data_IF_454682347836
#
_entry.id   IF_454682347836
#
_cell.length_a   1.000
_cell.length_b   1.000
_cell.length_c   1.000
_cell.angle_alpha   90.00
_cell.angle_beta   90.00
_cell.angle_gamma   90.00
#
_symmetry.space_group_name_H-M   'P 1'
#
loop_
_entity.id
_entity.type
_entity.pdbx_description
1 polymer ?
#
# COMPACT_ATOMS: atom_id res chain seq x y z
N UNK A 1 51.40 56.48 21.20
CA UNK A 1 51.43 57.29 19.95
C UNK A 1 49.77 57.66 19.85
N UNK A 2 49.46 58.80 20.48
CA UNK A 2 48.25 60.00 19.82
C UNK A 2 46.39 59.66 20.44
N UNK A 3 46.00 59.69 21.61
CA UNK A 3 45.20 60.98 22.10
C UNK A 3 43.98 60.99 21.80
N UNK A 4 43.30 60.74 23.00
CA UNK A 4 42.43 62.20 23.65
C UNK A 4 41.29 62.48 22.46
N UNK A 5 39.61 62.25 22.96
CA UNK A 5 39.11 63.63 22.91
C UNK A 5 37.72 63.19 24.46
N UNK A 6 37.84 63.59 25.06
CA UNK A 6 36.63 63.76 25.73
C UNK A 6 35.64 64.99 25.39
N UNK A 7 34.30 64.75 25.44
CA UNK A 7 33.47 65.46 25.43
C UNK A 7 32.36 65.78 26.43
N UNK A 8 32.39 66.38 27.50
CA UNK A 8 30.87 67.12 28.42
C UNK A 8 30.04 67.97 27.59
N UNK A 9 28.75 67.78 28.16
CA UNK A 9 27.66 69.20 28.03
C UNK A 9 26.82 68.89 29.04
N UNK A 10 25.82 69.77 29.15
CA UNK A 10 25.85 69.84 30.63
C UNK A 10 23.94 69.89 30.90
N UNK A 11 23.90 69.80 32.40
CA UNK A 11 22.36 70.38 32.48
C UNK A 11 21.48 71.52 32.88
N UNK A 12 20.18 71.71 32.38
CA UNK A 12 19.33 72.90 32.84
C UNK A 12 18.62 72.58 34.16
N UNK A 13 18.56 73.60 34.83
CA UNK A 13 17.92 74.03 36.23
C UNK A 13 16.89 74.31 35.98
N UNK A 14 15.54 73.85 36.97
CA UNK A 14 14.19 74.42 36.44
C UNK A 14 13.31 75.69 36.98
N UNK A 15 12.35 75.73 36.64
CA UNK A 15 11.51 76.68 37.06
C UNK A 15 10.43 76.21 37.18
N UNK A 16 9.52 77.57 38.53
CA UNK A 16 9.30 77.21 39.85
C UNK A 16 7.89 77.51 40.18
N UNK A 17 7.87 76.67 41.57
CA UNK A 17 6.62 76.84 42.35
C UNK A 17 5.75 78.15 42.60
N UNK A 18 4.17 77.63 42.17
CA UNK A 18 3.58 78.56 42.54
C UNK A 18 2.06 77.90 42.81
N UNK A 19 2.16 78.46 44.15
CA UNK A 19 0.53 77.70 45.31
C UNK A 19 -0.65 78.42 45.14
N UNK A 20 -1.68 78.09 45.00
CA UNK A 20 -3.34 78.27 45.23
C UNK A 20 -3.38 77.01 45.87
N UNK A 21 -4.65 77.29 47.21
CA UNK A 21 -5.42 76.54 47.81
C UNK A 21 -7.46 76.26 47.13
N UNK A 22 -7.55 75.60 48.27
CA UNK A 22 -8.60 74.90 47.40
C UNK A 22 -10.19 75.47 47.16
N UNK A 23 -10.96 74.49 46.42
CA UNK A 23 -12.15 74.78 46.41
C UNK A 23 -12.97 73.39 46.68
N UNK A 24 -14.22 73.42 46.80
CA UNK A 24 -15.22 72.45 47.26
C UNK A 24 -15.61 71.69 45.90
N UNK A 25 -15.99 70.59 46.24
CA UNK A 25 -16.96 69.57 46.26
C UNK A 25 -18.39 70.27 45.17
N UNK A 26 -18.66 69.07 44.22
CA UNK A 26 -20.09 68.39 43.88
C UNK A 26 -20.10 67.38 43.05
N UNK A 27 -20.62 66.04 43.58
CA UNK A 27 -20.97 65.09 43.07
C UNK A 27 -22.52 65.44 42.34
N UNK A 28 -22.82 65.06 41.51
CA UNK A 28 -23.77 64.09 41.32
C UNK A 28 -24.24 63.15 40.47
N UNK A 29 -24.11 61.98 40.48
CA UNK A 29 -25.36 61.00 40.14
C UNK A 29 -25.24 60.08 38.96
N UNK A 30 -24.87 58.81 39.10
CA UNK A 30 -25.80 57.62 38.41
C UNK A 30 -26.59 57.63 37.25
N UNK A 31 -25.79 57.10 36.23
CA UNK A 31 -26.69 56.29 35.18
C UNK A 31 -25.84 55.37 34.98
N UNK A 32 -26.64 53.50 34.96
CA UNK A 32 -26.59 52.52 34.77
C UNK A 32 -26.48 52.67 33.24
N UNK A 33 -25.59 51.92 32.33
CA UNK A 33 -26.27 51.46 31.41
C UNK A 33 -26.16 49.88 31.35
N UNK A 34 -27.24 48.85 31.55
CA UNK A 34 -26.98 47.88 31.06
C UNK A 34 -26.21 46.93 30.55
N UNK A 35 -25.22 45.95 31.19
CA UNK A 35 -24.97 44.59 30.94
C UNK A 35 -25.95 43.70 30.19
N UNK A 36 -26.14 43.86 28.60
CA UNK A 36 -26.75 43.12 27.78
C UNK A 36 -26.94 42.77 26.32
N UNK A 37 -26.48 41.66 25.88
CA UNK A 37 -26.91 40.77 24.19
C UNK A 37 -25.78 41.45 23.32
N UNK A 38 -24.84 40.39 23.86
CA UNK A 38 -24.27 40.39 21.73
C UNK A 38 -23.56 39.18 21.69
N UNK A 39 -23.24 38.05 22.79
CA UNK A 39 -22.89 36.80 23.14
C UNK A 39 -23.25 35.82 21.46
N UNK A 40 -24.32 35.82 21.46
CA UNK A 40 -25.26 34.89 20.61
C UNK A 40 -24.83 35.17 19.07
N UNK A 41 -24.78 36.20 18.51
CA UNK A 41 -24.71 36.46 17.23
C UNK A 41 -23.60 35.66 16.42
N UNK A 42 -22.09 35.65 17.82
CA UNK A 42 -21.14 35.13 17.05
C UNK A 42 -21.39 33.57 17.16
N UNK A 43 -22.03 32.98 18.18
CA UNK A 43 -22.51 31.33 18.45
C UNK A 43 -23.41 31.01 16.97
N UNK A 44 -24.22 31.61 16.64
CA UNK A 44 -25.34 31.89 15.31
C UNK A 44 -24.45 31.82 14.23
N UNK A 45 -23.56 32.69 13.78
CA UNK A 45 -22.24 32.84 12.92
C UNK A 45 -21.70 31.25 12.49
N UNK A 46 -21.11 31.65 13.87
CA UNK A 46 -20.25 29.94 13.93
C UNK A 46 -20.81 28.74 13.53
N UNK A 47 -22.35 28.13 14.30
CA UNK A 47 -23.33 27.49 13.98
C UNK A 47 -23.59 27.28 12.67
N UNK A 48 -24.16 28.69 11.25
CA UNK A 48 -24.07 28.63 10.07
C UNK A 48 -22.88 28.34 9.70
N UNK A 49 -21.98 28.86 9.93
CA UNK A 49 -20.40 28.54 8.86
C UNK A 49 -20.40 26.58 9.30
N UNK A 50 -20.76 26.31 10.25
CA UNK A 50 -20.74 24.32 10.56
C UNK A 50 -21.67 24.00 9.44
N UNK A 51 -22.75 24.72 9.75
CA UNK A 51 -23.67 23.72 8.60
C UNK A 51 -23.38 24.09 6.85
N UNK A 52 -22.68 25.37 6.44
CA UNK A 52 -22.27 24.80 4.99
C UNK A 52 -21.40 24.45 4.91
N UNK A 53 -20.40 23.17 5.80
CA UNK A 53 -19.34 22.06 5.41
C UNK A 53 -20.07 20.74 5.60
N UNK A 54 -21.07 20.66 4.68
CA UNK A 54 -21.65 19.62 3.97
C UNK A 54 -20.86 18.75 2.80
N UNK A 55 -20.08 17.68 3.01
CA UNK A 55 -19.36 16.68 2.43
C UNK A 55 -19.77 16.83 0.76
N UNK A 56 -19.89 17.60 0.02
CA UNK A 56 -20.49 17.35 -1.28
C UNK A 56 -19.08 17.49 -2.50
N UNK A 57 -18.25 16.74 -2.37
CA UNK A 57 -17.40 16.29 -3.03
C UNK A 57 -18.44 15.53 -4.17
N UNK A 58 -18.06 15.88 -5.37
CA UNK A 58 -18.98 15.42 -6.78
C UNK A 58 -18.53 14.10 -6.72
N UNK A 59 -19.07 13.08 -7.34
CA UNK A 59 -18.99 11.82 -7.19
C UNK A 59 -17.54 11.58 -8.64
N UNK A 60 -16.54 10.75 -8.22
CA UNK A 60 -15.22 10.38 -9.33
C UNK A 60 -16.29 10.52 -10.65
N UNK A 61 -15.93 11.11 -11.94
CA UNK A 61 -16.79 11.13 -13.05
C UNK A 61 -15.48 9.88 -13.74
N UNK A 62 -16.65 8.80 -14.13
CA UNK A 62 -16.06 7.68 -14.73
C UNK A 62 -16.03 7.93 -16.40
N UNK A 63 -14.70 7.40 -17.10
CA UNK A 63 -14.99 7.27 -18.34
C UNK A 63 -16.00 5.97 -19.17
N UNK A 64 -16.36 6.54 -20.04
CA UNK A 64 -17.96 5.44 -20.30
C UNK A 64 -17.61 3.89 -20.65
N UNK A 65 -17.65 3.04 -19.84
CA UNK A 65 -17.39 1.73 -20.14
C UNK A 65 -18.28 1.50 -21.26
N UNK A 66 -17.63 0.50 -22.16
CA UNK A 66 -18.00 -0.23 -23.20
C UNK A 66 -19.21 -1.41 -22.38
N UNK A 67 -20.03 -1.69 -23.28
CA UNK A 67 -20.81 -2.90 -23.01
C UNK A 67 -20.21 -4.14 -22.72
N UNK A 68 -20.46 -4.63 -22.40
CA UNK A 68 -19.66 -6.35 -22.16
C UNK A 68 -20.82 -6.90 -23.03
N UNK A 69 -20.06 -8.34 -23.83
CA UNK A 69 -21.13 -8.81 -25.13
C UNK A 69 -22.02 -10.31 -24.38
N UNK A 70 -23.04 -10.52 -24.37
CA UNK A 70 -24.26 -10.74 -23.25
C UNK A 70 -23.63 -12.39 -23.78
N UNK A 71 -23.01 -13.06 -24.91
CA UNK A 71 -22.71 -14.88 -24.83
C UNK A 71 -21.22 -14.23 -25.48
N UNK A 72 -20.33 -15.75 -25.63
CA UNK A 72 -19.42 -15.19 -26.32
C UNK A 72 -19.98 -15.81 -27.88
N UNK A 73 -18.53 -15.84 -28.82
CA UNK A 73 -18.80 -16.39 -30.32
C UNK A 73 -19.21 -17.51 -30.63
N UNK A 74 -18.95 -18.52 -29.25
CA UNK A 74 -19.07 -20.33 -29.51
C UNK A 74 -20.21 -20.43 -28.44
N UNK A 75 -21.43 -20.79 -29.39
CA UNK A 75 -23.00 -21.35 -28.21
C UNK A 75 -22.21 -22.18 -27.41
N UNK A 76 -22.25 -21.13 -26.10
CA UNK A 76 -22.17 -22.26 -24.73
C UNK A 76 -23.51 -21.89 -24.00
N UNK A 77 -24.80 -22.14 -24.80
CA UNK A 77 -25.95 -22.24 -24.19
C UNK A 77 -26.05 -22.91 -22.44
N UNK A 78 -24.93 -23.55 -22.20
CA UNK A 78 -25.31 -24.18 -20.83
C UNK A 78 -24.77 -23.35 -19.50
N UNK A 79 -25.29 -23.19 -18.87
CA UNK A 79 -25.31 -22.54 -17.62
C UNK A 79 -24.12 -22.85 -16.89
N UNK A 80 -23.63 -23.68 -16.65
CA UNK A 80 -22.25 -24.47 -15.69
C UNK A 80 -20.98 -23.52 -16.43
N UNK A 81 -20.27 -23.40 -15.38
CA UNK A 81 -18.94 -22.52 -15.79
C UNK A 81 -17.46 -23.27 -15.22
N UNK A 82 -16.40 -23.46 -15.61
CA UNK A 82 -15.50 -23.89 -15.16
C UNK A 82 -14.97 -23.90 -13.64
N UNK A 83 -15.52 -22.57 -13.45
CA UNK A 83 -15.07 -21.24 -12.32
C UNK A 83 -15.62 -22.38 -11.68
N UNK A 84 -16.69 -23.16 -11.29
CA UNK A 84 -17.21 -23.86 -10.23
C UNK A 84 -16.90 -25.80 -10.12
N UNK A 85 -15.69 -25.98 -11.07
CA UNK A 85 -15.26 -27.27 -11.42
C UNK A 85 -14.02 -27.68 -10.26
N UNK A 86 -13.90 -28.55 -9.52
CA UNK A 86 -12.64 -28.65 -8.96
C UNK A 86 -11.73 -29.46 -9.92
N UNK A 87 -10.75 -28.52 -10.01
CA UNK A 87 -9.71 -28.79 -10.27
C UNK A 87 -8.97 -30.76 -10.39
N UNK A 88 -9.14 -31.34 -9.29
CA UNK A 88 -8.75 -32.38 -9.12
C UNK A 88 -10.07 -33.50 -9.56
N UNK A 89 -11.00 -33.00 -10.09
CA UNK A 89 -12.20 -33.72 -10.76
C UNK A 89 -11.61 -33.43 -12.41
N UNK A 90 -11.61 -32.41 -12.26
CA UNK A 90 -10.93 -32.05 -13.92
C UNK A 90 -9.88 -32.37 -14.62
N UNK A 91 -8.59 -32.91 -13.99
CA UNK A 91 -7.36 -33.62 -13.88
C UNK A 91 -7.26 -34.85 -13.31
N UNK A 92 -7.94 -35.88 -14.17
CA UNK A 92 -8.38 -37.25 -13.25
C UNK A 92 -7.00 -37.94 -13.35
N UNK A 93 -6.12 -37.79 -13.38
CA UNK A 93 -4.67 -39.21 -13.43
C UNK A 93 -3.91 -38.52 -11.76
N UNK A 94 -3.74 -39.55 -11.57
CA UNK A 94 -2.76 -39.54 -10.71
C UNK A 94 -1.88 -38.75 -10.33
N UNK A 95 -0.87 -39.07 -11.34
CA UNK A 95 0.59 -38.55 -11.64
C UNK A 95 0.51 -36.71 -11.52
N UNK A 96 -0.42 -36.55 -11.96
CA UNK A 96 -0.74 -34.98 -12.51
C UNK A 96 -0.77 -34.48 -11.39
N UNK A 97 -1.89 -35.00 -11.07
CA UNK A 97 -2.65 -34.81 -9.42
C UNK A 97 -1.29 -34.61 -8.48
N UNK A 98 -0.85 -35.24 -8.59
CA UNK A 98 0.62 -35.27 -7.34
C UNK A 98 1.85 -34.41 -7.54
N UNK A 99 1.91 -34.18 -9.08
CA UNK A 99 2.76 -33.38 -9.05
C UNK A 99 2.09 -31.52 -9.14
N UNK A 100 0.81 -31.58 -9.20
CA UNK A 100 0.48 -30.52 -8.68
C UNK A 100 -0.18 -29.78 -7.17
N UNK A 101 -0.06 -31.27 -6.90
CA UNK A 101 -0.21 -30.69 -5.00
C UNK A 101 1.05 -30.94 -4.76
N UNK A 102 2.48 -31.44 -5.26
CA UNK A 102 3.70 -31.09 -4.66
C UNK A 102 3.99 -29.20 -5.11
N UNK A 103 3.55 -28.88 -6.37
CA UNK A 103 3.74 -27.97 -6.82
C UNK A 103 2.77 -26.15 -5.55
N UNK A 104 2.22 -26.53 -5.44
CA UNK A 104 0.58 -25.86 -4.56
C UNK A 104 1.54 -25.48 -3.07
N UNK A 105 2.06 -27.36 -2.70
CA UNK A 105 3.04 -26.64 -1.40
C UNK A 105 4.52 -26.09 -1.08
N UNK A 106 5.25 -26.30 -2.52
CA UNK A 106 6.87 -25.82 -2.77
C UNK A 106 6.72 -25.00 -3.82
N UNK A 107 6.00 -24.13 -4.78
CA UNK A 107 6.71 -23.73 -5.28
C UNK A 107 6.58 -22.05 -4.84
N UNK A 108 7.33 -21.18 -5.03
CA UNK A 108 8.39 -20.26 -5.02
C UNK A 108 7.66 -18.92 -5.35
N UNK A 109 6.80 -18.90 -6.28
CA UNK A 109 5.92 -17.44 -6.57
C UNK A 109 4.85 -17.97 -5.92
N UNK A 110 4.50 -19.12 -5.34
CA UNK A 110 2.98 -18.98 -4.97
C UNK A 110 3.39 -18.56 -3.14
N UNK A 111 4.53 -18.89 -3.02
CA UNK A 111 4.97 -18.40 -1.27
C UNK A 111 5.38 -16.64 -1.39
N UNK A 112 5.70 -16.10 -2.03
CA UNK A 112 6.19 -15.03 -3.10
C UNK A 112 4.31 -14.14 -2.85
N UNK A 113 3.79 -14.67 -3.26
CA UNK A 113 2.31 -14.33 -3.01
C UNK A 113 1.80 -14.40 -2.16
N UNK A 114 2.31 -15.37 -1.02
CA UNK A 114 1.57 -15.66 -0.10
C UNK A 114 2.22 -14.25 1.47
N UNK A 115 3.51 -14.27 0.88
CA UNK A 115 3.91 -12.64 1.55
C UNK A 115 3.69 -11.70 0.94
N UNK A 116 3.23 -11.39 -0.12
CA UNK A 116 2.49 -10.37 -0.93
C UNK A 116 0.94 -9.63 -0.11
N UNK A 117 0.32 -11.28 0.80
CA UNK A 117 -0.65 -11.26 1.59
C UNK A 117 -0.35 -10.36 2.82
N UNK A 118 0.68 -11.17 3.00
CA UNK A 118 1.54 -10.66 4.63
C UNK A 118 1.56 -8.99 4.71
N UNK A 119 2.19 -8.62 3.63
CA UNK A 119 2.53 -7.36 3.30
C UNK A 119 0.99 -6.56 3.36
N UNK A 120 0.13 -6.82 2.82
CA UNK A 120 -1.12 -5.91 2.23
C UNK A 120 -1.64 -5.88 4.09
N UNK A 121 -1.63 -7.28 4.66
CA UNK A 121 -2.20 -7.36 5.62
C UNK A 121 -1.28 -6.39 7.25
N UNK A 122 -0.42 -6.47 7.50
CA UNK A 122 0.59 -5.47 7.76
C UNK A 122 0.53 -3.91 7.64
N UNK A 123 0.05 -3.62 5.87
CA UNK A 123 -0.56 -2.24 5.75
C UNK A 123 -1.76 -1.81 6.33
N UNK A 124 -2.71 -2.85 6.19
CA UNK A 124 -3.83 -2.97 6.69
C UNK A 124 -3.95 -2.06 8.41
N UNK A 125 -3.36 -3.21 8.94
CA UNK A 125 -2.91 -3.26 10.38
C UNK A 125 -2.48 -1.87 11.34
N UNK A 126 -1.53 -1.38 9.80
CA UNK A 126 -0.53 0.15 10.40
C UNK A 126 -1.72 1.22 9.82
N UNK A 127 -2.85 0.93 8.99
CA UNK A 127 -3.88 2.09 8.74
C UNK A 127 -4.80 1.96 9.83
N UNK A 128 -4.85 1.21 11.02
CA UNK A 128 -5.75 1.09 11.72
C UNK A 128 -5.03 1.80 12.95
N UNK A 129 -4.07 1.81 13.03
CA UNK A 129 -3.22 2.70 14.00
C UNK A 129 -3.38 4.03 14.11
N UNK A 130 -3.39 4.71 12.75
CA UNK A 130 -4.35 6.10 12.84
C UNK A 130 -5.18 6.34 13.70
N UNK A 131 -6.14 5.51 13.59
CA UNK A 131 -7.60 5.52 14.25
C UNK A 131 -7.53 5.86 15.63
N UNK A 132 -6.49 5.58 16.46
CA UNK A 132 -6.49 5.40 17.94
C UNK A 132 -5.26 6.53 18.12
N UNK A 133 -5.29 7.06 19.66
CA UNK A 133 -3.99 8.43 20.13
C UNK A 133 -2.93 7.35 19.94
N UNK A 134 -1.58 7.92 19.72
CA UNK A 134 -0.17 7.64 19.37
C UNK A 134 0.34 7.68 20.87
N UNK A 135 0.60 7.20 22.04
CA UNK A 135 1.14 7.32 23.05
C UNK A 135 3.12 6.93 23.42
N UNK A 136 3.65 8.01 23.52
CA UNK A 136 5.19 8.06 23.82
C UNK A 136 5.56 8.04 24.52
N UNK A 137 6.43 7.42 25.28
CA UNK A 137 7.81 7.83 26.37
C UNK A 137 8.25 9.35 26.00
N UNK A 138 8.73 10.38 26.63
CA UNK A 138 9.36 11.44 25.93
C UNK A 138 10.24 12.43 26.78
N UNK A 139 11.31 12.18 27.20
CA UNK A 139 12.67 12.97 27.82
C UNK A 139 12.74 14.26 26.28
N UNK A 140 12.76 15.99 27.26
CA UNK A 140 13.52 16.78 26.60
C UNK A 140 14.02 17.44 27.49
N UNK A 141 14.92 18.02 26.99
CA UNK A 141 16.35 18.99 27.86
C UNK A 141 16.16 20.17 26.39
N UNK A 142 15.80 21.34 27.27
CA UNK A 142 15.71 23.16 26.65
C UNK A 142 16.51 23.70 27.37
N UNK A 143 16.62 25.24 26.78
CA UNK A 143 17.47 25.86 27.37
C UNK A 143 16.89 27.40 26.31
N UNK A 144 15.71 28.07 27.12
CA UNK A 144 15.19 29.49 26.40
C UNK A 144 16.08 30.54 27.26
N UNK A 145 15.91 31.55 26.31
CA UNK A 145 16.41 32.83 26.85
C UNK A 145 15.28 33.68 26.25
N UNK A 146 14.70 34.22 27.33
CA UNK A 146 13.45 35.18 27.27
C UNK A 146 13.96 36.50 27.17
N UNK A 147 13.55 37.38 26.09
CA UNK A 147 14.00 38.68 25.64
C UNK A 147 13.23 39.58 26.99
N UNK A 148 13.91 40.53 27.46
CA UNK A 148 13.98 41.32 28.80
C UNK A 148 12.14 42.16 28.48
N UNK A 149 11.75 42.36 27.47
CA UNK A 149 10.79 42.91 27.44
C UNK A 149 9.35 42.12 26.77
N UNK A 150 9.91 40.77 26.97
CA UNK A 150 8.39 40.03 27.14
C UNK A 150 7.70 39.17 28.10
N UNK A 151 7.17 39.23 28.36
CA UNK A 151 6.12 38.74 29.52
C UNK A 151 6.83 37.34 30.51
N UNK A 152 7.32 36.71 29.66
CA UNK A 152 8.22 36.14 30.85
C UNK A 152 9.49 35.97 30.74
N UNK A 153 10.09 36.98 30.08
CA UNK A 153 11.62 37.54 30.57
C UNK A 153 11.02 38.80 32.02
N UNK A 154 9.93 39.43 31.63
CA UNK A 154 9.34 40.45 33.08
C UNK A 154 9.00 39.18 34.23
N UNK A 155 8.11 38.46 34.16
CA UNK A 155 7.84 37.71 34.84
C UNK A 155 8.80 36.73 35.77
N UNK A 156 10.06 36.23 34.60
CA UNK A 156 10.87 35.80 35.66
C UNK A 156 12.20 36.35 36.26
N UNK A 157 12.21 37.49 35.72
CA UNK A 157 12.83 38.80 36.28
C UNK A 157 12.19 39.20 37.80
N UNK A 158 11.04 39.50 37.67
CA UNK A 158 10.19 40.06 39.03
C UNK A 158 10.55 38.92 40.11
N UNK A 159 10.10 37.61 39.53
CA UNK A 159 9.41 36.48 40.74
C UNK A 159 10.83 36.45 41.43
N UNK A 160 12.07 36.31 40.53
CA UNK A 160 13.38 36.18 41.34
C UNK A 160 13.24 37.12 42.50
N UNK A 161 12.42 38.57 42.63
CA UNK A 161 12.34 39.27 44.08
C UNK A 161 11.58 38.83 44.90
N UNK A 162 10.74 37.52 44.67
CA UNK A 162 9.64 37.44 45.93
C UNK A 162 10.49 36.96 47.19
N UNK A 163 10.07 37.36 48.42
CA UNK A 163 10.51 36.81 49.27
C UNK A 163 10.01 35.41 49.66
N UNK A 164 8.60 35.28 48.89
CA UNK A 164 8.20 33.48 48.88
C UNK A 164 8.75 32.76 48.31
N UNK A 165 10.20 33.07 47.42
CA UNK A 165 10.70 31.89 46.69
C UNK A 165 12.25 31.93 47.23
N UNK A 166 12.85 30.17 47.21
CA UNK A 166 14.32 29.84 48.07
C UNK A 166 15.24 30.32 46.59
N UNK A 167 16.60 30.38 46.86
CA UNK A 167 17.51 30.66 45.89
C UNK A 167 17.71 28.99 45.14
N UNK A 168 16.99 28.44 45.70
CA UNK A 168 17.29 27.20 44.65
C UNK A 168 15.60 27.08 43.73
N UNK A 169 15.22 27.87 44.08
CA UNK A 169 13.52 28.37 43.39
C UNK A 169 13.94 29.24 42.14
N UNK A 170 14.95 30.29 42.41
CA UNK A 170 14.98 31.12 41.47
C UNK A 170 15.11 30.47 40.07
N UNK A 171 14.66 31.33 38.94
CA UNK A 171 14.61 31.20 37.47
C UNK A 171 16.18 31.58 37.29
N UNK A 172 16.52 30.69 36.26
CA UNK A 172 18.42 31.11 36.08
C UNK A 172 17.18 31.67 34.62
N UNK A 173 18.41 32.69 34.31
CA UNK A 173 18.28 33.22 32.87
C UNK A 173 20.04 33.12 32.19
N UNK A 174 20.13 32.55 30.84
CA UNK A 174 18.39 31.54 30.29
C UNK A 174 18.29 30.62 31.30
N UNK A 175 16.98 30.01 31.06
CA UNK A 175 16.10 28.81 31.62
C UNK A 175 16.48 27.82 30.82
N UNK A 176 17.10 26.41 31.80
CA UNK A 176 16.84 25.04 30.99
C UNK A 176 15.60 24.99 31.26
N UNK A 177 14.72 24.10 30.36
CA UNK A 177 14.00 23.33 30.88
C UNK A 177 13.60 21.61 30.88
N UNK A 178 13.69 20.91 31.69
CA UNK A 178 13.32 19.33 31.97
C UNK A 178 12.47 18.67 31.93
N UNK A 179 11.74 17.84 30.99
CA UNK A 179 10.53 17.23 30.80
C UNK A 179 10.91 15.94 30.62
N UNK A 180 9.89 14.92 31.62
CA UNK A 180 10.47 13.51 31.29
C UNK A 180 8.81 12.86 31.72
N UNK A 181 8.02 12.44 30.62
CA UNK A 181 7.06 11.83 31.01
C UNK A 181 6.37 11.01 29.52
N UNK A 182 5.04 10.70 29.68
CA UNK A 182 4.22 10.63 28.12
C UNK A 182 3.55 11.33 27.96
N UNK A 183 3.91 11.71 26.55
CA UNK A 183 2.80 12.78 25.61
C UNK A 183 2.15 11.45 24.30
N UNK A 184 1.10 11.81 23.94
CA UNK A 184 0.20 11.52 23.39
C UNK A 184 -0.03 12.88 22.09
N UNK A 185 -0.48 12.07 20.70
CA UNK A 185 -1.04 12.72 19.69
C UNK A 185 -2.03 12.08 18.75
N UNK A 186 -2.93 12.65 18.55
CA UNK A 186 -4.00 12.10 17.86
C UNK A 186 -4.86 13.28 16.97
N UNK A 187 -5.00 12.22 15.61
CA UNK A 187 -6.00 13.18 14.74
C UNK A 187 -7.50 12.95 14.70
N UNK A 188 -8.55 13.95 15.29
CA UNK A 188 -9.74 12.88 15.12
C UNK A 188 -10.40 13.10 13.99
N UNK A 189 -11.08 12.16 13.39
CA UNK A 189 -11.39 11.89 12.49
C UNK A 189 -12.75 12.83 11.37
N UNK A 190 -12.90 13.98 11.93
CA UNK A 190 -14.21 14.28 11.20
C UNK A 190 -13.95 14.19 10.08
N UNK A 191 -13.73 14.00 9.04
CA UNK A 191 -13.99 13.88 7.68
C UNK A 191 -13.64 12.83 6.99
N UNK A 192 -13.86 11.23 7.60
CA UNK A 192 -13.14 10.30 7.42
C UNK A 192 -11.91 9.81 6.21
N UNK A 193 -11.09 10.70 6.49
CA UNK A 193 -9.87 10.59 5.93
C UNK A 193 -9.33 9.57 6.50
N UNK A 194 -9.52 9.47 8.01
CA UNK A 194 -8.33 8.00 8.39
C UNK A 194 -9.25 6.91 8.30
N UNK A 195 -10.71 6.96 8.27
CA UNK A 195 -11.56 5.88 8.21
C UNK A 195 -11.56 5.19 6.47
N UNK A 196 -11.03 6.10 5.89
CA UNK A 196 -11.17 5.50 4.29
C UNK A 196 -10.02 5.49 3.86
N UNK A 197 -8.75 5.82 4.74
CA UNK A 197 -7.99 5.36 4.48
C UNK A 197 -7.68 3.74 4.95
N UNK A 198 -7.68 3.42 6.04
CA UNK A 198 -8.31 2.27 6.35
C UNK A 198 -8.92 1.29 5.69
N UNK A 199 -9.91 1.83 4.73
CA UNK A 199 -10.38 0.99 4.19
C UNK A 199 -10.73 0.81 2.53
N UNK A 200 -9.43 1.98 2.59
CA UNK A 200 -8.71 1.38 1.48
C UNK A 200 -7.48 0.58 1.39
N UNK A 201 -6.69 0.23 2.43
CA UNK A 201 -5.99 -0.66 2.91
C UNK A 201 -6.58 -1.71 2.87
N UNK A 202 -7.83 -1.74 3.61
CA UNK A 202 -8.08 -3.19 3.29
C UNK A 202 -8.98 -3.51 2.36
N UNK A 203 -8.91 -2.79 1.47
CA UNK A 203 -9.65 -3.39 -0.05
C UNK A 203 -8.53 -3.61 -0.41
N UNK A 204 -7.16 -3.50 -0.78
CA UNK A 204 -5.41 -3.66 -1.41
C UNK A 204 -5.76 -5.10 -0.12
N UNK A 205 -5.68 -5.30 0.87
CA UNK A 205 -5.50 -6.57 1.16
C UNK A 205 -6.83 -7.92 0.24
N UNK A 206 -7.66 -7.53 0.19
CA UNK A 206 -8.50 -8.25 0.06
C UNK A 206 -8.17 -8.49 -1.66
N UNK A 207 -7.40 -7.38 -2.57
CA UNK A 207 -7.20 -7.11 -3.68
C UNK A 207 -5.85 -8.30 -3.75
N UNK A 208 -5.15 -8.54 -2.95
CA UNK A 208 -3.79 -9.33 -2.61
C UNK A 208 -4.18 -10.89 -2.23
N UNK A 209 -5.09 -11.22 -1.70
CA UNK A 209 -6.09 -12.50 -2.06
C UNK A 209 -6.49 -13.26 -3.34
N UNK A 210 -7.16 -12.13 -3.86
CA UNK A 210 -7.68 -12.58 -5.48
C UNK A 210 -6.29 -12.70 -6.51
N UNK A 211 -5.35 -12.09 -5.84
CA UNK A 211 -4.08 -12.39 -6.92
C UNK A 211 -3.51 -13.34 -7.01
N UNK A 212 -3.33 -14.07 -5.53
CA UNK A 212 -3.04 -15.47 -5.62
C UNK A 212 -3.13 -16.19 -5.36
N UNK A 213 -5.07 -16.28 -5.69
CA UNK A 213 -5.61 -17.21 -6.81
C UNK A 213 -5.42 -17.50 -7.85
N UNK A 214 -5.16 -16.07 -8.45
CA UNK A 214 -4.69 -16.16 -10.11
C UNK A 214 -3.27 -16.94 -10.19
N UNK A 215 -2.91 -16.89 -9.06
CA UNK A 215 -1.11 -17.67 -8.67
C UNK A 215 -1.42 -18.87 -9.27
N UNK A 216 -2.17 -19.26 -8.40
CA UNK A 216 -2.70 -20.53 -8.03
C UNK A 216 -3.40 -21.45 -9.03
N UNK A 217 -4.00 -20.65 -10.09
CA UNK A 217 -5.11 -20.96 -10.81
C UNK A 217 -3.87 -21.27 -12.22
N UNK A 218 -3.08 -20.21 -12.45
CA UNK A 218 -2.16 -20.49 -13.17
C UNK A 218 -0.78 -21.50 -13.14
N UNK A 219 -0.53 -22.08 -12.01
CA UNK A 219 0.47 -22.88 -11.72
C UNK A 219 -0.31 -24.01 -11.69
N UNK A 220 -1.54 -24.61 -11.46
CA UNK A 220 -2.29 -25.56 -11.38
C UNK A 220 -2.28 -25.71 -13.06
N UNK A 221 -2.62 -24.97 -14.35
CA UNK A 221 -2.61 -24.66 -15.44
C UNK A 221 -1.54 -24.97 -16.27
N UNK A 222 -0.25 -24.34 -16.17
CA UNK A 222 0.98 -24.61 -16.00
C UNK A 222 1.43 -26.01 -15.48
N UNK A 223 1.60 -26.34 -14.51
CA UNK A 223 1.75 -27.93 -14.62
C UNK A 223 1.38 -28.55 -15.24
N UNK A 224 0.03 -28.44 -15.21
CA UNK A 224 -0.90 -29.71 -16.51
C UNK A 224 -0.50 -29.50 -17.91
N UNK A 225 -0.24 -28.16 -18.40
CA UNK A 225 0.50 -27.89 -19.73
C UNK A 225 2.07 -28.66 -20.10
N UNK A 226 2.28 -28.41 -19.33
CA UNK A 226 3.96 -29.10 -19.06
C UNK A 226 4.00 -30.62 -19.00
N UNK A 227 2.88 -31.20 -18.39
CA UNK A 227 2.67 -32.47 -17.98
C UNK A 227 2.19 -33.14 -19.71
N UNK A 228 1.75 -32.51 -20.14
CA UNK A 228 0.86 -33.20 -21.34
C UNK A 228 1.64 -32.94 -22.16
N UNK A 229 2.46 -32.03 -22.86
CA UNK A 229 3.77 -31.64 -23.76
C UNK A 229 4.43 -32.77 -23.14
N UNK A 230 4.67 -32.94 -22.13
CA UNK A 230 5.90 -33.93 -21.83
C UNK A 230 5.51 -35.50 -21.92
N UNK A 231 4.03 -35.75 -22.21
CA UNK A 231 3.62 -37.21 -22.62
C UNK A 231 3.38 -36.94 -23.91
N UNK A 232 3.18 -36.03 -24.94
CA UNK A 232 3.14 -35.84 -26.02
C UNK A 232 4.58 -35.84 -27.01
N UNK A 233 5.65 -35.27 -26.06
CA UNK A 233 7.16 -35.88 -26.53
C UNK A 233 7.73 -37.64 -26.31
N UNK A 234 6.95 -38.13 -25.27
CA UNK A 234 7.71 -39.15 -25.41
C UNK A 234 6.79 -40.33 -26.47
N UNK A 235 5.46 -39.56 -26.78
CA UNK A 235 4.60 -40.62 -28.00
C UNK A 235 5.78 -40.43 -29.13
N UNK A 236 6.15 -39.09 -29.33
CA UNK A 236 6.19 -38.62 -30.68
C UNK A 236 7.83 -39.57 -30.30
N UNK A 237 8.76 -39.65 -29.11
CA UNK A 237 10.05 -40.68 -29.25
C UNK A 237 9.84 -42.01 -29.50
N UNK A 238 8.49 -42.30 -28.91
CA UNK A 238 7.98 -43.68 -30.08
C UNK A 238 7.61 -44.08 -30.87
N UNK A 239 7.64 -43.36 -31.55
CA UNK A 239 6.96 -43.50 -32.77
C UNK A 239 8.20 -42.63 -33.92
N UNK A 240 9.44 -41.73 -33.84
CA UNK A 240 10.73 -42.02 -34.21
C UNK A 240 11.41 -42.68 -33.63
N UNK A 241 11.19 -43.61 -32.53
CA UNK A 241 12.15 -44.99 -32.70
C UNK A 241 11.56 -46.09 -33.96
N UNK A 242 10.46 -46.45 -33.65
CA UNK A 242 9.74 -47.27 -34.63
C UNK A 242 10.30 -47.09 -35.84
N UNK A 243 10.09 -45.92 -36.62
CA UNK A 243 9.75 -45.26 -38.02
C UNK A 243 11.72 -45.76 -37.88
N UNK A 244 12.52 -45.38 -36.87
CA UNK A 244 14.29 -45.51 -36.68
C UNK A 244 14.26 -47.09 -37.49
N UNK A 245 13.79 -47.91 -36.69
CA UNK A 245 13.95 -49.22 -37.25
C UNK A 245 13.22 -49.73 -37.94
N UNK A 246 12.28 -49.61 -39.18
CA UNK A 246 11.83 -49.50 -40.23
C UNK A 246 12.45 -49.06 -41.36
N UNK A 247 13.00 -47.46 -40.85
CA UNK A 247 14.17 -47.06 -42.01
C UNK A 247 15.33 -47.93 -42.10
N UNK A 248 15.76 -47.94 -41.09
CA UNK A 248 16.78 -49.36 -41.26
C UNK A 248 17.03 -50.44 -41.93
N UNK A 249 15.42 -51.29 -41.97
CA UNK A 249 15.28 -52.25 -42.59
C UNK A 249 15.23 -52.15 -43.98
N UNK A 250 14.53 -50.83 -44.05
CA UNK A 250 14.59 -50.34 -45.57
C UNK A 250 16.20 -50.06 -46.57
N UNK A 251 17.01 -49.69 -45.41
CA UNK A 251 18.39 -49.56 -45.74
C UNK A 251 18.86 -50.31 -46.30
N UNK A 252 18.97 -51.74 -45.41
CA UNK A 252 19.44 -52.79 -46.25
C UNK A 252 18.72 -53.18 -46.84
N UNK A 253 17.55 -53.62 -46.89
CA UNK A 253 17.02 -53.86 -48.37
C UNK A 253 16.87 -53.38 -49.71
N UNK A 254 17.67 -52.16 -49.73
CA UNK A 254 17.66 -51.07 -50.84
C UNK A 254 19.37 -51.87 -51.08
N UNK A 255 20.02 -51.48 -50.03
CA UNK A 255 21.31 -52.35 -50.25
C UNK A 255 21.70 -53.73 -51.33
N UNK A 256 20.85 -54.71 -50.48
CA UNK A 256 20.57 -55.74 -51.13
C UNK A 256 20.29 -55.91 -52.73
N UNK A 257 19.73 -54.90 -52.90
CA UNK A 257 19.22 -54.56 -54.31
C UNK A 257 20.06 -53.64 -55.28
N UNK A 258 21.07 -52.96 -54.78
CA UNK A 258 22.02 -52.62 -55.67
C UNK A 258 22.70 -53.21 -55.37
N UNK A 259 23.40 -54.26 -55.18
CA UNK A 259 24.70 -55.51 -55.28
C UNK A 259 23.53 -56.23 -56.09
N UNK A 260 22.35 -56.14 -56.44
CA UNK A 260 22.10 -57.37 -57.02
C UNK A 260 21.30 -56.34 -58.44
N UNK A 261 21.96 -55.28 -58.49
CA UNK A 261 21.75 -54.08 -59.57
C UNK A 261 20.42 -54.16 -60.06
N UNK A 262 19.57 -53.79 -58.95
CA UNK A 262 18.21 -53.64 -59.53
C UNK A 262 17.89 -51.86 -58.91
N UNK A 263 18.42 -51.60 -58.07
CA UNK A 263 18.57 -50.17 -57.94
C UNK A 263 20.37 -49.56 -58.03
N UNK A 264 20.49 -48.08 -57.93
CA UNK A 264 21.59 -47.13 -57.82
C UNK A 264 21.85 -46.77 -56.46
N UNK A 265 23.02 -46.47 -56.36
CA UNK A 265 23.50 -45.30 -55.09
C UNK A 265 22.68 -44.19 -55.28
N UNK A 266 21.95 -43.80 -55.65
CA UNK A 266 21.61 -42.66 -55.44
C UNK A 266 20.32 -42.98 -54.03
N UNK A 267 19.86 -44.35 -54.73
CA UNK A 267 18.55 -45.04 -54.35
C UNK A 267 19.32 -45.41 -52.81
N UNK A 268 20.03 -45.79 -52.55
CA UNK A 268 20.82 -45.94 -51.13
C UNK A 268 21.25 -44.99 -50.71
N UNK A 269 21.62 -43.81 -50.82
CA UNK A 269 21.82 -42.45 -50.13
C UNK A 269 20.77 -41.63 -49.78
N UNK A 270 19.76 -41.78 -50.50
CA UNK A 270 18.56 -41.08 -50.07
C UNK A 270 17.81 -41.96 -48.91
N UNK A 271 17.90 -43.30 -49.13
CA UNK A 271 17.38 -43.81 -47.38
C UNK A 271 17.97 -43.88 -46.35
N UNK A 272 19.67 -43.91 -46.72
CA UNK A 272 20.15 -43.41 -45.38
C UNK A 272 20.20 -41.84 -45.43
N UNK A 273 20.32 -41.14 -46.34
CA UNK A 273 19.96 -39.67 -45.47
C UNK A 273 18.31 -39.32 -44.86
N UNK A 274 17.54 -40.14 -45.17
CA UNK A 274 16.50 -40.31 -44.43
C UNK A 274 16.56 -40.38 -43.18
N UNK A 275 17.13 -41.99 -42.77
CA UNK A 275 17.54 -42.40 -41.59
C UNK A 275 18.31 -41.35 -40.36
N UNK A 276 19.41 -40.88 -41.09
CA UNK A 276 20.19 -39.71 -40.30
C UNK A 276 19.48 -38.67 -39.89
N UNK A 277 18.41 -38.39 -40.66
CA UNK A 277 17.87 -36.84 -40.52
C UNK A 277 16.96 -37.34 -39.52
N UNK A 278 16.13 -39.15 -39.41
CA UNK A 278 15.36 -38.99 -38.42
C UNK A 278 15.52 -39.56 -37.40
N UNK A 279 17.17 -40.16 -37.20
CA UNK A 279 18.05 -40.00 -35.83
C UNK A 279 18.24 -38.80 -35.10
N UNK A 280 18.80 -38.05 -35.75
CA UNK A 280 18.99 -36.51 -35.71
C UNK A 280 17.83 -35.39 -35.15
N UNK A 281 16.06 -36.19 -35.40
CA UNK A 281 15.37 -35.41 -34.74
C UNK A 281 15.45 -35.95 -33.46
N UNK A 282 15.64 -37.43 -33.36
CA UNK A 282 15.31 -38.36 -31.93
C UNK A 282 16.47 -37.43 -30.70
N UNK A 283 17.30 -37.09 -31.30
CA UNK A 283 18.49 -36.33 -30.84
C UNK A 283 17.58 -35.07 -30.04
N UNK A 284 17.07 -34.22 -30.69
CA UNK A 284 16.04 -33.02 -30.72
C UNK A 284 15.16 -33.35 -29.57
N UNK A 285 14.20 -34.38 -29.99
CA UNK A 285 13.16 -34.61 -29.14
C UNK A 285 13.67 -35.33 -27.43
N UNK A 286 14.95 -35.65 -27.61
CA UNK A 286 15.12 -36.23 -25.91
C UNK A 286 15.74 -34.83 -25.34
N UNK A 287 16.21 -33.80 -26.40
CA UNK A 287 16.79 -32.71 -25.31
C UNK A 287 15.29 -31.91 -25.31
N UNK A 288 14.49 -31.35 -25.77
CA UNK A 288 13.21 -31.34 -25.42
C UNK A 288 12.26 -32.32 -24.22
N UNK A 289 12.39 -33.20 -24.22
CA UNK A 289 12.30 -34.19 -22.72
C UNK A 289 12.64 -33.39 -21.67
N UNK A 290 13.99 -33.41 -21.77
CA UNK A 290 14.97 -32.82 -20.11
C UNK A 290 14.25 -31.32 -20.38
N UNK A 291 14.15 -30.89 -21.29
CA UNK A 291 13.99 -29.34 -21.17
C UNK A 291 12.56 -29.09 -20.29
N UNK A 292 11.52 -29.91 -20.38
CA UNK A 292 10.45 -29.82 -20.26
C UNK A 292 10.26 -30.21 -18.65
N UNK A 293 10.53 -31.36 -18.46
CA UNK A 293 11.56 -32.06 -17.08
C UNK A 293 11.55 -30.91 -16.20
N UNK A 294 12.95 -29.99 -16.54
CA UNK A 294 13.20 -29.00 -16.11
C UNK A 294 11.99 -27.82 -15.82
N UNK A 295 11.70 -27.93 -16.41
CA UNK A 295 10.16 -26.51 -16.45
C UNK A 295 9.30 -26.94 -15.07
N UNK A 296 8.78 -28.27 -15.28
CA UNK A 296 7.85 -28.98 -14.32
C UNK A 296 9.06 -28.53 -13.02
N UNK A 297 9.87 -29.31 -12.53
CA UNK A 297 10.73 -28.85 -11.53
C UNK A 297 11.15 -27.67 -11.25
N UNK A 298 10.88 -26.79 -11.61
CA UNK A 298 10.91 -25.16 -11.52
C UNK A 298 9.50 -24.91 -10.99
N UNK A 299 8.43 -25.40 -11.30
CA UNK A 299 7.68 -24.83 -10.48
C UNK A 299 6.82 -25.76 -9.63
N UNK A 300 7.58 -27.03 -9.63
CA UNK A 300 7.17 -28.33 -8.15
C UNK A 300 8.86 -27.80 -6.97
N UNK A 301 9.31 -26.25 -7.15
CA UNK A 301 10.81 -25.75 -6.41
C UNK A 301 11.75 -26.86 -5.88
N UNK A 302 12.21 -27.90 -6.89
CA UNK A 302 13.44 -28.77 -6.83
C UNK A 302 13.88 -28.76 -7.86
N UNK A 303 15.30 -29.43 -7.37
CA UNK A 303 16.24 -29.73 -8.58
C UNK A 303 16.04 -30.20 -9.49
N UNK A 304 16.37 -30.27 -11.27
CA UNK A 304 16.09 -31.52 -12.13
C UNK A 304 16.35 -32.93 -12.02
N UNK A 305 15.03 -33.33 -12.10
CA UNK A 305 14.99 -34.53 -11.96
C UNK A 305 14.19 -35.38 -13.09
N UNK A 306 14.01 -37.08 -13.44
CA UNK A 306 12.75 -37.15 -14.20
C UNK A 306 11.52 -37.22 -13.83
N UNK A 307 10.94 -37.11 -14.54
CA UNK A 307 9.26 -37.02 -14.08
C UNK A 307 8.66 -37.90 -13.97
N UNK A 308 8.19 -38.79 -13.30
CA UNK A 308 7.82 -39.89 -12.95
C UNK A 308 5.93 -39.64 -13.91
N UNK A 309 5.58 -40.93 -14.72
CA UNK A 309 4.29 -40.41 -15.92
C UNK A 309 3.84 -41.70 -15.87
N UNK A 310 2.83 -42.03 -15.71
CA UNK A 310 1.74 -43.36 -15.66
C UNK A 310 1.46 -43.85 -17.72
N UNK A 311 0.49 -43.99 -18.04
CA UNK A 311 0.19 -44.09 -19.12
C UNK A 311 0.25 -43.22 -20.65
N UNK A 312 0.39 -43.70 -21.84
CA UNK A 312 0.59 -43.09 -22.91
C UNK A 312 -0.57 -42.13 -23.51
N UNK A 313 -0.10 -41.14 -23.95
CA UNK A 313 -1.16 -40.09 -24.15
C UNK A 313 -2.47 -40.61 -24.90
N UNK A 314 -1.75 -41.93 -26.13
CA UNK A 314 -2.12 -42.57 -27.34
C UNK A 314 -3.45 -43.30 -26.35
N UNK A 315 -3.36 -43.86 -24.99
CA UNK A 315 -4.49 -45.17 -24.32
C UNK A 315 -5.21 -44.00 -23.24
N UNK A 316 -4.75 -42.56 -23.60
CA UNK A 316 -6.12 -41.49 -22.61
C UNK A 316 -7.39 -40.86 -23.09
N UNK A 317 -8.45 -41.06 -22.36
CA UNK A 317 -9.06 -40.02 -22.22
C UNK A 317 -8.86 -38.68 -21.56
N UNK A 318 -9.25 -37.28 -22.79
CA UNK A 318 -9.05 -36.11 -22.28
C UNK A 318 -9.51 -35.55 -21.50
N UNK A 319 -9.34 -34.47 -20.37
CA UNK A 319 -10.69 -34.25 -19.87
C UNK A 319 -11.59 -33.48 -21.09
N UNK A 320 -13.07 -33.57 -20.28
CA UNK A 320 -14.16 -33.71 -20.96
C UNK A 320 -14.13 -31.79 -21.31
N UNK A 321 -14.75 -30.92 -22.36
CA UNK A 321 -14.84 -30.13 -22.90
C UNK A 321 -15.45 -29.15 -21.94
N UNK A 322 -14.61 -28.00 -21.41
CA UNK A 322 -14.50 -27.21 -20.43
C UNK A 322 -15.54 -25.90 -20.65
N UNK A 323 -16.80 -25.98 -20.15
CA UNK A 323 -18.03 -25.09 -19.91
C UNK A 323 -17.34 -23.51 -19.89
N UNK A 324 -17.43 -22.79 -20.89
CA UNK A 324 -17.37 -21.25 -20.76
C UNK A 324 -18.18 -20.69 -19.68
N UNK A 325 -19.10 -21.27 -19.66
CA UNK A 325 -20.34 -20.11 -18.79
C UNK A 325 -20.45 -18.53 -19.69
N UNK A 326 -21.22 -18.19 -18.82
CA UNK A 326 -21.19 -16.51 -19.77
C UNK A 326 -20.52 -15.71 -19.19
N UNK A 327 -20.10 -14.54 -19.90
CA UNK A 327 -19.38 -13.18 -20.29
C UNK A 327 -19.42 -13.09 -18.49
N UNK A 328 -20.90 -12.73 -18.58
CA UNK A 328 -21.08 -11.88 -16.89
C UNK A 328 -20.85 -12.72 -15.66
N UNK A 329 -20.77 -13.64 -16.28
CA UNK A 329 -20.43 -14.80 -14.88
C UNK A 329 -19.02 -14.70 -14.31
N UNK A 330 -18.08 -14.64 -15.26
CA UNK A 330 -16.71 -14.52 -15.17
C UNK A 330 -15.90 -13.56 -15.12
N UNK A 331 -16.94 -12.16 -14.95
CA UNK A 331 -16.40 -11.29 -14.40
C UNK A 331 -16.24 -11.19 -13.29
N UNK A 332 -17.24 -11.98 -12.34
CA UNK A 332 -17.42 -12.12 -10.91
C UNK A 332 -16.66 -13.62 -10.39
N UNK A 333 -16.05 -14.10 -11.48
CA UNK A 333 -15.14 -15.71 -11.33
C UNK A 333 -13.58 -15.49 -11.44
N UNK A 334 -13.49 -14.59 -12.36
CA UNK A 334 -11.80 -14.69 -12.51
C UNK A 334 -11.11 -13.88 -11.72
N UNK A 335 -10.29 -14.36 -10.64
CA UNK A 335 -9.48 -13.61 -9.71
C UNK A 335 -8.83 -12.30 -10.22
N UNK A 336 -8.19 -12.42 -11.41
CA UNK A 336 -7.81 -11.50 -12.27
C UNK A 336 -8.28 -10.23 -12.40
N UNK A 337 -10.20 -10.20 -13.14
CA UNK A 337 -10.85 -9.36 -12.99
C UNK A 337 -11.17 -8.93 -11.44
N UNK A 338 -11.55 -9.80 -10.42
CA UNK A 338 -11.66 -9.20 -9.30
C UNK A 338 -10.96 -8.40 -8.05
N UNK A 339 -9.24 -9.22 -8.44
CA UNK A 339 -8.39 -8.30 -8.06
C UNK A 339 -8.32 -6.51 -8.56
N UNK A 340 -8.53 -6.54 -9.98
CA UNK A 340 -8.83 -5.47 -10.60
C UNK A 340 -9.58 -4.37 -9.96
N UNK A 341 -10.78 -5.13 -10.06
CA UNK A 341 -12.16 -4.22 -9.25
C UNK A 341 -11.73 -3.65 -8.20
N UNK A 342 -10.75 -4.71 -6.79
CA UNK A 342 -10.52 -4.01 -5.55
C UNK A 342 -9.88 -3.25 -5.66
N UNK A 343 -8.75 -2.97 -6.32
CA UNK A 343 -7.79 -2.37 -6.78
C UNK A 343 -8.26 -0.74 -7.24
N UNK A 344 -9.40 -0.92 -7.91
CA UNK A 344 -10.21 0.29 -8.22
C UNK A 344 -11.14 0.63 -7.49
N UNK A 345 -11.37 -0.12 -6.71
CA UNK A 345 -12.17 0.45 -5.56
C UNK A 345 -11.36 1.08 -4.16
N UNK A 346 -10.03 0.54 -3.74
CA UNK A 346 -9.17 1.16 -3.06
C UNK A 346 -8.58 2.37 -3.56
N UNK A 347 -8.17 2.70 -4.93
CA UNK A 347 -7.44 3.91 -5.63
C UNK A 347 -9.22 5.09 -5.49
N UNK A 348 -10.35 4.46 -6.19
CA UNK A 348 -11.59 5.38 -5.68
C UNK A 348 -11.37 6.36 -4.66
N UNK A 349 -11.22 5.52 -3.10
CA UNK A 349 -11.19 5.41 -1.91
C UNK A 349 -10.34 6.11 -1.77
N UNK A 350 -8.79 6.06 -1.91
CA UNK A 350 -7.80 7.12 -1.81
C UNK A 350 -8.11 8.68 -2.15
N UNK A 351 -8.61 8.86 -3.57
CA UNK A 351 -8.87 10.09 -3.99
C UNK A 351 -10.23 10.98 -3.04
N UNK A 352 -10.56 10.00 -1.94
CA UNK A 352 -11.42 10.59 -1.04
C UNK A 352 -10.90 11.12 0.21
N UNK A 353 -9.66 9.82 0.41
CA UNK A 353 -8.63 10.93 1.36
C UNK A 353 -8.18 12.05 1.26
N UNK A 354 -7.54 12.36 0.00
CA UNK A 354 -6.78 13.45 -0.74
C UNK A 354 -7.95 14.57 -0.44
N UNK A 355 -9.25 14.17 -1.24
CA UNK A 355 -9.79 15.51 -1.08
C UNK A 355 -10.40 16.20 0.50
N UNK A 356 -10.16 14.61 1.69
CA UNK A 356 -10.47 15.13 2.76
C UNK A 356 -9.59 16.01 3.07
N UNK A 357 -7.72 16.08 2.90
CA UNK A 357 -6.88 16.68 3.07
C UNK A 357 -6.84 18.32 2.69
N UNK A 358 -7.86 18.97 2.03
CA UNK A 358 -8.29 19.94 1.76
C UNK A 358 -9.26 20.73 2.83
N UNK A 359 -9.58 19.98 3.71
CA UNK A 359 -10.22 20.11 5.48
C UNK A 359 -9.56 20.15 6.45
N UNK A 360 -9.91 21.37 7.42
CA UNK A 360 -9.46 21.70 8.38
C UNK A 360 -8.67 20.14 9.35
N UNK A 361 -7.95 19.92 10.00
CA UNK A 361 -7.55 19.12 11.00
C UNK A 361 -8.22 19.27 12.20
N UNK A 362 -8.49 17.90 13.13
CA UNK A 362 -8.68 18.34 14.73
C UNK A 362 -7.44 17.46 15.27
N UNK A 363 -6.76 17.86 15.90
CA UNK A 363 -5.33 17.04 16.60
C UNK A 363 -5.41 17.89 17.99
N UNK A 364 -4.98 16.55 19.01
CA UNK A 364 -5.29 16.80 20.16
C UNK A 364 -4.08 16.26 20.80
N UNK A 365 -3.27 17.34 21.49
CA UNK A 365 -2.02 16.75 22.00
C UNK A 365 -2.40 16.46 23.52
N UNK A 366 -2.16 15.49 24.19
CA UNK A 366 -2.50 15.32 25.80
C UNK A 366 -0.37 15.09 25.99
N UNK A 367 -0.75 15.72 27.42
CA UNK A 367 0.87 14.93 28.19
C UNK A 367 0.83 14.96 29.83
N UNK A 368 1.40 14.24 30.25
CA UNK A 368 1.60 14.00 31.55
C UNK A 368 2.89 13.34 31.90
N UNK A 369 3.85 13.85 33.05
CA UNK A 369 5.47 13.74 33.18
C UNK A 369 5.12 14.66 33.99
N UNK A 370 6.83 14.87 34.31
CA UNK A 370 7.77 16.17 35.73
C UNK A 370 8.08 17.35 34.17
N UNK A 371 8.15 18.60 35.17
CA UNK A 371 8.57 19.23 34.32
C UNK A 371 9.18 20.16 35.34
N UNK A 372 10.63 20.83 35.06
CA UNK A 372 11.14 21.63 35.93
C UNK A 372 12.36 21.98 34.81
N UNK A 373 12.22 23.65 35.65
CA UNK A 373 13.57 24.19 34.87
C UNK A 373 15.42 23.94 35.74
N UNK A 374 15.25 22.68 36.69
CA UNK A 374 16.50 22.31 37.27
C UNK A 374 15.99 20.90 37.23
N UNK A 375 17.61 20.15 37.49
CA UNK A 375 17.06 18.53 36.92
C UNK A 375 17.33 17.96 38.28
N UNK A 376 17.77 18.71 39.61
CA UNK A 376 17.65 18.05 40.74
C UNK A 376 16.13 18.08 41.40
N UNK A 377 15.25 18.77 40.61
CA UNK A 377 13.75 19.33 41.48
C UNK A 377 12.54 18.46 40.43
N UNK A 378 13.38 17.83 39.41
CA UNK A 378 12.53 17.15 38.75
C UNK A 378 11.92 16.09 38.96
N UNK A 379 12.14 15.33 39.64
CA UNK A 379 11.44 14.52 39.87
C UNK A 379 10.75 14.58 41.98
N UNK A 380 10.49 16.07 42.13
CA UNK A 380 9.36 16.54 42.78
C UNK A 380 8.40 16.37 42.81
N UNK A 381 7.54 16.13 43.69
CA UNK A 381 6.13 15.90 43.44
C UNK A 381 5.49 17.37 43.21
N UNK A 382 5.78 17.70 43.10
CA UNK A 382 5.79 19.47 42.45
C UNK A 382 6.08 19.66 41.92
N UNK A 383 6.93 18.74 40.76
CA UNK A 383 7.20 18.81 39.14
C UNK A 383 6.35 18.39 38.50
N UNK A 384 5.05 17.52 38.80
CA UNK A 384 4.05 17.17 37.82
C UNK A 384 3.47 18.17 37.64
N UNK A 385 3.42 17.92 36.20
CA UNK A 385 2.85 18.75 34.84
C UNK A 385 2.17 17.30 33.63
N UNK A 386 0.45 18.66 33.56
CA UNK A 386 -0.38 17.75 32.61
C UNK A 386 -0.96 18.83 31.99
N UNK A 387 -1.21 18.21 30.55
CA UNK A 387 -1.72 18.82 29.96
C UNK A 387 -2.93 18.85 28.46
N UNK A 388 -3.95 18.81 28.09
CA UNK A 388 -4.23 19.01 27.35
C UNK A 388 -4.66 19.80 26.02
N UNK A 389 -3.95 19.67 25.07
CA UNK A 389 -3.98 21.19 23.92
C UNK A 389 -4.70 20.36 22.86
N UNK A 390 -5.97 20.95 22.32
CA UNK A 390 -6.77 20.99 21.04
C UNK A 390 -6.30 21.95 19.90
N UNK A 391 -6.03 21.65 18.65
CA UNK A 391 -6.04 22.62 17.70
C UNK A 391 -6.33 21.81 16.50
N UNK A 392 -7.39 23.06 16.37
CA UNK A 392 -7.99 23.17 14.82
C UNK A 392 -7.43 23.48 13.48
N UNK A 393 -6.56 23.16 12.60
CA UNK A 393 -5.58 23.54 11.55
C UNK A 393 -5.90 23.38 9.75
N UNK A 394 -6.11 24.04 9.10
CA UNK A 394 -6.54 24.15 7.77
C UNK A 394 -5.61 24.52 6.72
N UNK A 395 -5.44 24.00 5.47
CA UNK A 395 -4.52 24.67 4.59
C UNK A 395 -4.90 25.73 4.39
N UNK A 396 -4.44 26.92 3.95
CA UNK A 396 -4.83 28.80 3.19
C UNK A 396 -3.59 28.31 1.81
N UNK A 397 -2.74 28.37 2.07
CA UNK A 397 -1.93 29.02 0.89
C UNK A 397 -0.69 27.34 0.41
N UNK A 398 -1.15 26.22 0.89
CA UNK A 398 -0.90 24.66 0.27
C UNK A 398 -1.81 24.25 -1.29
N UNK A 399 -2.10 25.41 -1.70
CA UNK A 399 -3.13 24.45 -3.42
C UNK A 399 -2.23 23.95 -3.91
N UNK A 400 -1.42 24.16 -3.96
CA UNK A 400 -0.61 23.30 -5.40
C UNK A 400 -0.52 22.42 -4.92
N UNK A 401 0.44 21.97 -3.62
CA UNK A 401 0.37 20.54 -3.44
C UNK A 401 -0.43 20.22 -2.94
N UNK A 402 -1.74 20.29 -2.50
CA UNK A 402 -2.94 19.48 -2.32
C UNK A 402 -3.37 19.40 -3.81
N UNK A 403 -3.68 20.14 -4.39
CA UNK A 403 -3.98 19.62 -6.12
C UNK A 403 -3.24 19.23 -6.83
N UNK A 404 -1.95 19.23 -6.60
CA UNK A 404 -1.30 17.81 -7.25
C UNK A 404 -1.30 17.11 -6.48
N UNK A 405 -1.41 16.14 -5.52
CA UNK A 405 -1.47 14.83 -4.91
C UNK A 405 -2.94 14.56 -4.96
N UNK A 406 -4.29 15.50 -5.21
CA UNK A 406 -5.40 15.19 -5.91
C UNK A 406 -5.39 14.53 -7.38
N UNK A 407 -4.64 15.26 -8.08
CA UNK A 407 -4.90 15.08 -9.67
C UNK A 407 -3.82 13.56 -9.84
N UNK A 408 -2.95 13.55 -9.18
CA UNK A 408 -2.29 12.35 -9.04
C UNK A 408 -3.02 11.37 -8.59
N UNK A 409 -3.57 11.55 -7.70
CA UNK A 409 -5.02 10.17 -7.17
C UNK A 409 -5.77 9.77 -7.68
N UNK A 410 -6.46 11.07 -8.57
CA UNK A 410 -7.32 10.83 -9.62
C UNK A 410 -6.67 10.01 -10.68
N UNK A 411 -5.25 10.26 -11.33
CA UNK A 411 -4.77 9.94 -12.45
C UNK A 411 -4.58 7.96 -11.80
N UNK A 412 -4.28 8.37 -10.72
CA UNK A 412 -4.28 6.45 -10.11
C UNK A 412 -5.30 5.65 -10.56
N UNK A 413 -6.57 5.92 -9.90
CA UNK A 413 -7.66 5.69 -9.92
C UNK A 413 -8.38 5.30 -11.23
N UNK A 414 -8.00 6.71 -12.11
CA UNK A 414 -7.90 6.11 -13.89
C UNK A 414 -7.23 5.08 -14.96
N UNK A 415 -6.03 5.10 -14.40
CA UNK A 415 -5.44 3.82 -14.32
C UNK A 415 -5.59 2.57 -14.00
N UNK A 416 -6.13 2.25 -12.38
CA UNK A 416 -6.72 1.37 -12.23
C UNK A 416 -8.14 1.12 -13.12
N UNK A 417 -9.10 1.78 -13.15
CA UNK A 417 -10.68 1.93 -14.22
C UNK A 417 -9.95 1.25 -16.00
N UNK A 418 -8.60 1.43 -16.06
CA UNK A 418 -8.17 1.31 -17.45
C UNK A 418 -7.85 -0.34 -17.09
N UNK A 419 -7.27 -0.80 -16.07
CA UNK A 419 -6.56 -1.84 -15.49
C UNK A 419 -8.30 -2.88 -15.93
N UNK A 420 -9.12 -3.02 -15.04
CA UNK A 420 -10.37 -3.00 -14.53
C UNK A 420 -10.93 -3.55 -15.99
N UNK A 421 -11.20 -2.40 -16.95
CA UNK A 421 -11.22 -2.57 -18.16
C UNK A 421 -10.97 -3.50 -18.69
#
# INVERSE_FOLDING_TARGET
>A
MVQLFKRKYPTPTPPPKGGAKPSESKSPSLRGRAFRRSGWGGVVLFLLLITGCQRTFQPLERPDARPTPVSFAIDSSQAGSIADQNWRIFFAESDLVQLIDTALASNLDLQIATQRIEQARAAFQYSQGYLAPQVNLAGSVGIDRYGRTTQSGIGNYDLNFSPNITPSQAIPNPTPDYFLGARSTWEIDLWGKLRNRRKAAYTRFLASEEGRRLIVTSLVADVARYYYDLLALDAELEILQKNIDLQKRAVELVEVQKQAGRVTELAVQQFTAQLLNTQGRKSLIQQQIVATENAINRLLGRFPQPIARGKSLLDRELPGQALAGLPRQMINRRPDIRQAELELRAANIDVDVTRAAFLPSLNLNAYVGVNSYRLTTLLDPASLAAGLLGGLTAPVFNRRFLKADLRQSIAVSREAFYRYR
#
